data_IF_356603283438
#
_entry.id   IF_356603283438
#
_cell.length_a   1.000
_cell.length_b   1.000
_cell.length_c   1.000
_cell.angle_alpha   90.00
_cell.angle_beta   90.00
_cell.angle_gamma   90.00
#
_symmetry.space_group_name_H-M   'P 1'
#
loop_
_entity.id
_entity.type
_entity.pdbx_description
1 polymer ?
#
# COMPACT_ATOMS: atom_id res chain seq x y z
N UNK A 1 -6.14 -0.63 -7.74
CA UNK A 1 -5.74 0.60 -7.80
C UNK A 1 -4.89 1.84 -7.28
N UNK A 2 -3.08 1.57 -7.42
CA UNK A 2 -2.32 0.87 -8.76
C UNK A 2 -2.38 -0.63 -8.17
N UNK A 3 -2.04 -1.23 -8.95
CA UNK A 3 -2.09 -2.84 -8.62
C UNK A 3 -2.64 -4.22 -9.94
N UNK A 4 -1.69 -4.17 -10.44
CA UNK A 4 -1.34 -4.75 -11.42
C UNK A 4 -0.03 -6.06 -10.57
N UNK A 5 -0.33 -7.07 -11.11
CA UNK A 5 0.17 -8.20 -10.25
C UNK A 5 1.84 -8.15 -9.93
N UNK A 6 2.06 -7.67 -8.65
CA UNK A 6 3.04 -7.85 -7.64
C UNK A 6 4.06 -9.32 -8.04
N UNK A 7 5.27 -8.58 -8.51
CA UNK A 7 5.96 -10.32 -8.56
C UNK A 7 6.60 -10.15 -7.41
N UNK A 8 6.28 -11.29 -6.71
CA UNK A 8 6.88 -11.47 -5.40
C UNK A 8 7.71 -13.38 -5.43
N UNK A 9 8.72 -13.51 -4.47
CA UNK A 9 8.65 -15.30 -4.46
C UNK A 9 10.27 -14.80 -3.96
N UNK A 10 10.86 -16.24 -3.85
CA UNK A 10 12.56 -16.13 -3.48
C UNK A 10 13.46 -16.60 -4.75
N UNK A 11 14.77 -16.04 -4.74
CA UNK A 11 15.43 -16.01 -6.02
C UNK A 11 16.82 -17.00 -4.89
N UNK A 12 17.27 -17.76 -5.77
CA UNK A 12 18.42 -18.50 -4.50
C UNK A 12 18.56 -18.47 -3.31
N UNK A 13 16.86 -18.75 -2.62
CA UNK A 13 17.38 -18.28 -0.90
C UNK A 13 16.93 -17.11 -0.69
N UNK A 14 17.12 -15.85 -1.57
CA UNK A 14 16.50 -14.28 -0.85
C UNK A 14 15.56 -14.05 -1.91
N UNK A 15 14.67 -13.46 -0.75
CA UNK A 15 13.22 -12.71 -1.00
C UNK A 15 13.20 -11.63 -1.80
N UNK A 16 12.08 -11.33 -2.62
CA UNK A 16 12.13 -10.97 -4.01
C UNK A 16 10.97 -10.32 -3.98
N UNK A 17 10.70 -9.11 -4.60
CA UNK A 17 9.61 -8.35 -4.29
C UNK A 17 9.86 -7.08 -5.94
N UNK A 18 9.25 -7.66 -6.72
CA UNK A 18 8.93 -6.46 -7.90
C UNK A 18 8.15 -5.35 -7.91
N UNK A 19 8.91 -4.02 -7.42
CA UNK A 19 7.55 -2.86 -7.51
C UNK A 19 7.21 -2.54 -8.92
N UNK A 20 6.46 -2.13 -9.27
CA UNK A 20 5.64 -1.23 -10.42
C UNK A 20 6.54 0.13 -10.63
N UNK A 21 7.13 0.44 -12.22
CA UNK A 21 7.63 1.29 -12.67
C UNK A 21 6.76 2.61 -12.36
N UNK A 22 5.73 2.68 -12.01
CA UNK A 22 4.99 3.85 -11.81
C UNK A 22 4.76 4.45 -10.28
N UNK A 23 5.70 5.48 -9.64
CA UNK A 23 6.30 6.03 -8.37
C UNK A 23 4.87 5.65 -7.50
N UNK A 24 3.83 5.85 -7.77
CA UNK A 24 2.66 5.88 -6.90
C UNK A 24 1.94 4.56 -6.84
N UNK A 25 2.30 3.69 -7.79
CA UNK A 25 2.21 2.73 -7.82
C UNK A 25 3.18 1.68 -6.85
N UNK A 26 4.50 1.84 -7.14
CA UNK A 26 5.80 1.39 -6.35
C UNK A 26 5.44 1.85 -4.90
N UNK A 27 5.04 3.21 -4.23
CA UNK A 27 5.13 3.44 -3.06
C UNK A 27 3.59 2.41 -2.51
N UNK A 28 2.50 2.51 -3.03
CA UNK A 28 1.64 1.62 -2.48
C UNK A 28 1.55 0.05 -2.24
N UNK A 29 2.37 -0.13 -3.55
CA UNK A 29 3.07 -1.67 -3.44
C UNK A 29 4.39 -1.70 -2.25
N UNK A 30 4.89 -1.04 -1.85
CA UNK A 30 5.51 -1.05 -0.59
C UNK A 30 5.09 -1.13 0.56
N UNK A 31 4.27 -0.03 0.77
CA UNK A 31 3.58 0.46 1.99
C UNK A 31 2.50 -0.89 2.50
N UNK A 32 2.16 -1.24 1.70
CA UNK A 32 0.73 -2.90 1.87
C UNK A 32 1.60 -4.25 1.59
N UNK A 33 2.63 -4.41 1.04
CA UNK A 33 3.31 -5.82 0.71
C UNK A 33 4.28 -5.68 0.65
N UNK A 34 5.45 -5.06 0.63
CA UNK A 34 6.80 -4.94 0.77
C UNK A 34 7.25 -4.73 2.70
N UNK A 35 6.65 -3.68 2.93
CA UNK A 35 6.81 -3.79 4.90
C UNK A 35 6.10 -4.34 4.85
N UNK A 36 5.28 -5.23 4.76
CA UNK A 36 4.95 -6.52 5.75
C UNK A 36 5.84 -7.81 5.62
N UNK A 37 5.98 -7.67 4.68
CA UNK A 37 7.21 -8.96 4.00
C UNK A 37 8.71 -8.80 5.19
N UNK A 38 8.99 -7.58 4.86
CA UNK A 38 10.35 -7.32 5.73
C UNK A 38 10.07 -7.33 7.34
N UNK A 39 9.20 -6.56 7.82
CA UNK A 39 8.82 -6.81 9.08
C UNK A 39 8.86 -8.43 9.53
N UNK A 40 8.02 -8.69 8.73
CA UNK A 40 7.73 -10.80 8.53
C UNK A 40 9.43 -11.15 8.92
N UNK A 41 10.61 -11.05 7.91
CA UNK A 41 11.73 -11.57 7.94
C UNK A 41 12.35 -10.68 8.48
N UNK A 42 12.30 -9.86 9.39
CA UNK A 42 12.97 -9.24 10.58
C UNK A 42 12.26 -10.10 11.71
N UNK A 43 11.56 -10.59 12.25
CA UNK A 43 10.76 -11.32 13.50
C UNK A 43 10.26 -10.30 14.13
N UNK A 44 9.37 -9.23 13.60
CA UNK A 44 8.84 -8.13 14.11
C UNK A 44 6.93 -8.50 14.18
N UNK A 45 6.33 -8.20 15.30
CA UNK A 45 5.11 -8.49 14.98
C UNK A 45 4.03 -7.28 13.98
N UNK A 46 3.70 -7.90 13.13
CA UNK A 46 2.82 -7.30 12.18
C UNK A 46 1.82 -6.23 13.17
N UNK A 47 1.58 -5.01 12.66
CA UNK A 47 0.63 -3.76 12.60
C UNK A 47 0.12 -3.32 12.02
N UNK A 48 -1.44 -4.02 12.19
CA UNK A 48 -2.52 -3.51 10.86
C UNK A 48 -1.81 -1.87 10.78
N UNK A 49 -1.30 -1.03 9.42
CA UNK A 49 -1.77 0.69 9.72
C UNK A 49 -2.93 0.87 10.13
N UNK A 50 -2.71 2.12 10.95
CA UNK A 50 -3.47 3.24 11.67
C UNK A 50 -4.70 3.60 10.66
N UNK A 51 -5.80 3.53 10.50
CA UNK A 51 -6.52 4.06 9.87
C UNK A 51 -7.79 4.57 10.56
N UNK A 52 -7.87 6.37 9.74
CA UNK A 52 -8.69 7.05 10.60
C UNK A 52 -10.48 7.31 9.51
N UNK A 53 -11.57 6.94 9.57
CA UNK A 53 -12.41 7.73 9.18
C UNK A 53 -12.44 9.24 9.16
N UNK A 54 -12.70 10.19 7.93
CA UNK A 54 -12.46 11.16 7.50
C UNK A 54 -13.53 11.89 6.86
N UNK A 55 -13.93 12.98 6.84
CA UNK A 55 -14.80 13.85 5.78
C UNK A 55 -14.14 13.72 4.71
N UNK A 56 -14.69 13.55 3.53
CA UNK A 56 -14.39 14.17 2.15
C UNK A 56 -14.33 15.28 2.11
N UNK A 57 -13.42 16.47 1.65
CA UNK A 57 -14.06 17.68 1.13
C UNK A 57 -13.99 17.97 0.00
N UNK A 58 -14.35 16.64 -0.71
CA UNK A 58 -14.40 16.49 -2.59
C UNK A 58 -15.20 15.42 -2.88
N UNK A 59 -15.73 15.70 -3.71
CA UNK A 59 -16.49 14.46 -4.65
C UNK A 59 -15.78 13.42 -5.02
N UNK A 60 -16.15 12.03 -5.16
CA UNK A 60 -15.12 10.77 -5.19
C UNK A 60 -16.35 9.81 -5.50
N UNK A 61 -16.31 9.66 -6.96
CA UNK A 61 -16.70 8.43 -7.28
C UNK A 61 -16.20 6.72 -7.50
N UNK A 62 -15.89 6.27 -6.85
CA UNK A 62 -15.43 5.16 -6.45
C UNK A 62 -16.11 3.47 -7.81
N UNK A 63 -15.16 2.70 -8.23
CA UNK A 63 -15.21 1.65 -9.30
C UNK A 63 -15.64 0.62 -8.21
N UNK A 64 -17.06 0.07 -8.28
CA UNK A 64 -17.50 -1.43 -7.41
C UNK A 64 -16.32 -2.21 -7.30
N UNK A 65 -16.08 -3.23 -6.55
CA UNK A 65 -15.19 -4.33 -6.89
C UNK A 65 -13.50 -3.96 -6.73
N UNK A 66 -13.67 -2.24 -6.79
CA UNK A 66 -11.87 -2.01 -6.95
C UNK A 66 -11.79 -1.38 -5.76
N UNK A 67 -10.47 -1.72 -4.90
CA UNK A 67 -9.56 -0.98 -3.89
C UNK A 67 -8.85 -0.01 -4.65
N UNK A 68 -9.06 1.47 -3.77
CA UNK A 68 -8.67 2.27 -4.61
C UNK A 68 -7.73 3.00 -3.48
N UNK A 69 -6.48 3.28 -3.54
CA UNK A 69 -5.51 4.11 -2.89
C UNK A 69 -5.76 5.89 -3.31
N UNK A 70 -6.63 6.26 -2.90
CA UNK A 70 -6.38 8.01 -3.24
C UNK A 70 -5.44 8.46 -2.30
N UNK A 71 -4.69 9.31 -2.89
CA UNK A 71 -3.95 10.38 -2.25
C UNK A 71 -4.62 11.57 -1.30
N UNK A 72 -4.59 11.59 -0.21
CA UNK A 72 -5.30 12.98 0.33
C UNK A 72 -4.28 13.39 1.12
N UNK A 73 -4.85 14.91 1.33
CA UNK A 73 -3.96 15.72 2.57
C UNK A 73 -5.14 16.35 3.41
N UNK A 74 -4.77 15.81 4.70
CA UNK A 74 -5.55 16.51 5.89
C UNK A 74 -5.17 17.72 6.15
N UNK A 75 -6.30 18.51 6.07
CA UNK A 75 -5.77 19.74 6.53
C UNK A 75 -6.47 19.60 8.35
N UNK A 76 -5.80 20.27 9.50
CA UNK A 76 -5.43 20.22 10.66
C UNK A 76 -6.82 20.89 10.83
N UNK A 77 -8.01 20.19 11.78
CA UNK A 77 -9.07 21.45 12.50
C UNK A 77 -7.91 21.84 13.47
N UNK A 78 -7.98 23.40 13.54
CA UNK A 78 -7.79 23.83 14.90
C UNK A 78 -9.28 23.82 15.76
#
# INVERSE_FOLDING_TARGET
KPGRPVAMGVIRGTAFIGLPGNPVASFVTFAHIARAAIFALAGARQQPPISRPVRAAFSYRKKPGRREYVRVSLRGTQ
#
